data_IF_053074641320
#
_entry.id   IF_053074641320
#
_cell.length_a   1.000
_cell.length_b   1.000
_cell.length_c   1.000
_cell.angle_alpha   90.00
_cell.angle_beta   90.00
_cell.angle_gamma   90.00
#
_symmetry.space_group_name_H-M   'P 1'
#
loop_
_entity.id
_entity.type
_entity.pdbx_description
1 polymer ?
#
# COMPACT_ATOMS: atom_id res chain seq x y z
N UNK A 1 -72.08 -29.32 -40.68
CA UNK A 1 -73.08 -28.07 -40.93
C UNK A 1 -73.05 -27.06 -39.36
N UNK A 2 -72.96 -26.33 -39.53
CA UNK A 2 -73.67 -25.00 -38.13
C UNK A 2 -72.63 -25.51 -36.25
N UNK A 3 -71.79 -24.27 -36.27
CA UNK A 3 -71.53 -23.25 -36.18
C UNK A 3 -71.87 -22.33 -35.10
N UNK A 4 -71.36 -22.39 -34.19
CA UNK A 4 -71.68 -21.16 -32.75
C UNK A 4 -70.46 -21.20 -32.15
N UNK A 5 -69.42 -20.48 -31.74
CA UNK A 5 -69.72 -18.64 -31.46
C UNK A 5 -69.46 -18.43 -30.34
N UNK A 6 -68.16 -17.52 -30.32
CA UNK A 6 -67.77 -16.24 -29.24
C UNK A 6 -67.82 -16.93 -28.02
N UNK A 7 -66.94 -15.84 -27.24
CA UNK A 7 -65.12 -14.80 -27.91
C UNK A 7 -64.47 -14.76 -26.53
N UNK A 8 -63.45 -14.13 -26.14
CA UNK A 8 -62.76 -13.21 -26.33
C UNK A 8 -62.90 -13.06 -25.03
N UNK A 9 -61.71 -13.48 -23.59
CA UNK A 9 -60.55 -12.30 -23.41
C UNK A 9 -59.46 -12.99 -22.91
N UNK A 10 -58.66 -11.98 -24.24
CA UNK A 10 -56.89 -12.00 -23.68
C UNK A 10 -56.76 -10.85 -22.82
N UNK A 11 -56.20 -11.23 -21.52
CA UNK A 11 -55.03 -10.11 -21.02
C UNK A 11 -53.85 -10.05 -20.91
N UNK A 12 -53.09 -9.21 -21.96
CA UNK A 12 -52.30 -8.25 -22.12
C UNK A 12 -52.32 -7.83 -20.56
N UNK A 13 -51.41 -7.91 -19.57
CA UNK A 13 -50.27 -7.17 -18.99
C UNK A 13 -49.45 -6.31 -19.37
N UNK A 14 -49.62 -5.12 -19.89
CA UNK A 14 -48.76 -4.09 -20.84
C UNK A 14 -47.59 -4.55 -19.50
N UNK A 15 -46.09 -4.11 -19.74
CA UNK A 15 -44.64 -3.78 -19.40
C UNK A 15 -44.83 -2.32 -19.05
N UNK A 16 -45.48 -1.72 -18.15
CA UNK A 16 -44.84 -0.51 -18.01
C UNK A 16 -42.92 -0.41 -17.54
N UNK A 17 -42.58 0.21 -18.59
CA UNK A 17 -41.12 0.33 -17.86
C UNK A 17 -40.99 1.81 -16.67
N UNK A 18 -40.01 1.27 -15.96
CA UNK A 18 -39.54 2.44 -14.60
C UNK A 18 -38.85 3.10 -15.13
N UNK A 19 -38.62 4.47 -15.99
CA UNK A 19 -38.16 5.30 -16.19
C UNK A 19 -37.75 6.35 -15.84
N UNK A 20 -37.21 6.78 -15.04
CA UNK A 20 -37.74 8.12 -13.98
C UNK A 20 -36.28 7.59 -12.42
N UNK A 21 -34.99 7.85 -12.73
CA UNK A 21 -34.42 9.45 -13.11
C UNK A 21 -33.69 10.06 -12.07
N UNK A 22 -32.60 9.38 -11.59
CA UNK A 22 -31.72 9.88 -10.46
C UNK A 22 -30.88 10.64 -10.90
N UNK A 23 -31.01 11.96 -10.83
CA UNK A 23 -30.21 13.49 -10.49
C UNK A 23 -29.11 12.71 -9.89
N UNK A 24 -28.25 13.14 -10.86
CA UNK A 24 -26.84 13.08 -9.97
C UNK A 24 -26.50 14.59 -10.04
N UNK A 25 -26.45 14.81 -8.73
CA UNK A 25 -25.64 16.61 -8.28
C UNK A 25 -24.59 16.10 -8.22
N UNK A 26 -23.61 16.15 -9.07
CA UNK A 26 -21.76 16.52 -8.26
C UNK A 26 -22.33 17.66 -7.71
N UNK A 27 -21.79 17.60 -6.41
CA UNK A 27 -21.01 18.51 -5.78
C UNK A 27 -19.94 17.72 -4.75
N UNK A 28 -18.53 18.52 -4.90
CA UNK A 28 -17.90 18.29 -3.80
C UNK A 28 -17.06 17.20 -3.34
N UNK A 29 -15.83 16.38 -3.87
CA UNK A 29 -15.09 15.76 -2.39
C UNK A 29 -15.29 15.10 -1.93
N UNK A 30 -16.77 14.26 -1.31
CA UNK A 30 -16.79 13.39 -0.75
C UNK A 30 -16.63 11.87 -1.46
N UNK A 31 -16.33 10.92 -0.43
CA UNK A 31 -15.94 9.77 -0.87
C UNK A 31 -17.59 9.08 -0.57
N UNK A 32 -18.05 8.55 -1.76
CA UNK A 32 -19.59 7.67 -1.65
C UNK A 32 -19.48 6.70 -1.17
N UNK A 33 -19.63 6.50 0.24
CA UNK A 33 -20.04 4.72 0.47
C UNK A 33 -21.19 4.62 0.15
N UNK A 34 -21.26 3.29 -0.79
CA UNK A 34 -22.70 2.88 -1.39
C UNK A 34 -23.31 1.81 -0.18
N UNK A 35 -24.75 2.42 0.82
CA UNK A 35 -24.98 1.35 1.24
C UNK A 35 -25.97 0.37 0.23
N UNK A 36 -25.27 -1.17 1.13
CA UNK A 36 -25.77 -2.26 0.42
C UNK A 36 -27.10 -2.77 1.06
N UNK A 37 -27.91 -3.24 0.21
CA UNK A 37 -29.45 -3.75 0.99
C UNK A 37 -28.99 -4.80 2.14
N UNK A 38 -27.79 -5.17 2.59
CA UNK A 38 -27.90 -6.39 2.88
C UNK A 38 -27.07 -6.03 4.67
N UNK A 39 -27.30 -4.61 4.75
CA UNK A 39 -26.78 -4.32 6.35
C UNK A 39 -25.39 -3.58 6.50
N UNK A 40 -24.73 -3.73 5.03
CA UNK A 40 -23.23 -3.38 5.05
C UNK A 40 -23.14 -1.92 4.58
N UNK A 41 -21.93 -1.22 4.86
CA UNK A 41 -21.44 -0.28 4.55
C UNK A 41 -20.02 -1.02 3.64
N UNK A 42 -19.89 -0.40 2.60
CA UNK A 42 -18.57 -0.59 1.40
C UNK A 42 -18.05 0.42 1.02
N UNK A 43 -17.01 0.63 1.99
CA UNK A 43 -15.91 1.91 1.47
C UNK A 43 -14.90 1.60 0.70
N UNK A 44 -15.08 2.46 -0.28
CA UNK A 44 -14.11 2.55 -1.60
C UNK A 44 -13.31 2.27 -1.09
N UNK A 45 -12.30 1.41 -2.43
CA UNK A 45 -10.48 0.89 -2.21
C UNK A 45 -9.78 2.66 -1.86
N UNK A 46 -10.65 3.78 -3.12
CA UNK A 46 -9.55 5.08 -2.65
C UNK A 46 -10.32 6.01 -1.77
N UNK A 47 -10.42 5.34 -0.29
CA UNK A 47 -10.68 6.42 1.40
C UNK A 47 -8.95 6.40 1.83
N UNK A 48 -9.33 7.37 1.85
CA UNK A 48 -7.32 8.22 2.42
C UNK A 48 -7.24 6.54 3.56
N UNK A 49 -6.30 6.10 3.36
CA UNK A 49 -5.19 5.89 4.22
C UNK A 49 -3.85 6.24 4.14
N UNK A 50 -3.37 6.41 4.52
CA UNK A 50 -1.82 7.26 4.53
C UNK A 50 -0.80 6.32 4.34
N UNK A 51 -1.23 4.75 4.36
CA UNK A 51 -0.64 3.40 4.46
C UNK A 51 -1.06 2.71 2.89
N UNK A 52 -2.02 3.85 2.33
CA UNK A 52 -2.18 3.44 0.72
C UNK A 52 -1.41 2.31 0.22
N UNK A 53 -1.50 1.04 -0.30
CA UNK A 53 -0.79 0.19 -0.83
C UNK A 53 -0.82 -1.50 -0.43
N UNK A 54 -1.11 -1.60 1.12
CA UNK A 54 -0.78 -2.79 1.62
C UNK A 54 -0.99 -4.22 0.57
N UNK A 55 -1.75 -4.02 -0.19
CA UNK A 55 -1.76 -5.23 -1.28
C UNK A 55 0.02 -5.70 -1.67
N UNK A 56 0.86 -5.34 -2.06
CA UNK A 56 2.10 -4.69 -3.23
C UNK A 56 2.80 -5.91 -1.47
N UNK A 57 3.66 -6.67 -2.31
CA UNK A 57 4.52 -7.39 -1.30
C UNK A 57 5.93 -6.54 -1.42
N UNK A 58 5.62 -5.32 -2.15
CA UNK A 58 6.97 -4.43 -1.59
C UNK A 58 6.62 -3.31 -0.07
N UNK A 59 5.08 -3.39 0.09
CA UNK A 59 4.71 -2.64 1.10
C UNK A 59 4.57 -3.51 2.30
N UNK A 60 4.58 -5.14 2.24
CA UNK A 60 4.78 -5.90 2.96
C UNK A 60 6.28 -5.93 3.86
N UNK A 61 6.84 -5.73 3.01
CA UNK A 61 8.78 -6.19 3.06
C UNK A 61 8.74 -4.55 3.69
N UNK A 62 8.45 -3.31 3.22
CA UNK A 62 8.55 -1.51 3.62
C UNK A 62 8.16 -1.49 4.97
N UNK A 63 6.75 -1.98 5.29
CA UNK A 63 6.50 -1.90 6.74
C UNK A 63 6.09 -2.39 7.59
N UNK A 64 6.05 -4.03 7.15
CA UNK A 64 5.60 -4.52 8.09
C UNK A 64 6.91 -5.50 9.10
N UNK A 65 6.71 -5.78 9.83
CA UNK A 65 7.45 -6.42 10.43
C UNK A 65 7.55 -7.91 10.47
N UNK A 66 6.14 -8.79 10.39
CA UNK A 66 6.06 -9.96 10.39
C UNK A 66 4.33 -10.16 9.17
N UNK A 67 4.96 -11.17 8.54
CA UNK A 67 3.63 -11.69 7.29
C UNK A 67 3.19 -13.04 8.28
N UNK A 68 2.41 -13.01 9.00
CA UNK A 68 1.74 -14.04 9.89
C UNK A 68 0.53 -15.40 9.74
N UNK A 69 0.19 -16.45 10.16
CA UNK A 69 -1.26 -16.71 9.56
C UNK A 69 -1.61 -16.85 10.93
N UNK A 70 -2.96 -15.99 10.73
CA UNK A 70 -3.63 -15.62 12.47
C UNK A 70 -5.32 -16.37 12.30
N UNK A 71 -5.67 -17.01 13.50
CA UNK A 71 -7.15 -17.17 13.36
C UNK A 71 -7.70 -16.62 14.73
N UNK A 72 -9.01 -15.78 14.17
CA UNK A 72 -9.32 -14.81 14.82
C UNK A 72 -10.22 -16.13 15.70
N UNK A 73 -10.16 -15.83 17.21
CA UNK A 73 -10.83 -16.57 18.02
C UNK A 73 -12.22 -15.28 18.99
N UNK A 74 -12.11 -14.13 19.29
CA UNK A 74 -12.92 -13.18 19.57
C UNK A 74 -13.05 -12.05 18.58
N UNK A 75 -14.10 -11.32 18.96
CA UNK A 75 -14.42 -9.93 18.95
C UNK A 75 -14.87 -9.04 20.30
N UNK A 76 -14.69 -7.95 19.88
CA UNK A 76 -15.30 -7.16 20.93
C UNK A 76 -15.12 -5.57 20.43
N UNK A 77 -16.67 -5.29 20.64
CA UNK A 77 -17.26 -3.83 20.31
C UNK A 77 -16.07 -3.23 21.17
N UNK A 78 -15.52 -1.74 20.68
CA UNK A 78 -15.12 -0.25 21.28
C UNK A 78 -16.21 0.21 21.81
N UNK A 79 -16.09 1.38 22.58
CA UNK A 79 -16.72 2.39 23.10
C UNK A 79 -17.27 3.21 21.79
N UNK A 80 -18.48 3.69 21.51
CA UNK A 80 -18.67 3.96 20.70
C UNK A 80 -18.66 5.83 21.04
N UNK A 81 -17.87 6.45 19.97
CA UNK A 81 -17.60 8.48 19.69
C UNK A 81 -18.85 8.28 19.73
N UNK A 82 -19.60 9.48 20.91
CA UNK A 82 -20.87 10.08 20.83
C UNK A 82 -20.64 10.73 19.67
N UNK A 83 -19.46 11.25 19.09
CA UNK A 83 -19.26 12.37 18.37
C UNK A 83 -19.42 11.69 16.49
N UNK A 84 -19.28 10.88 17.08
CA UNK A 84 -18.85 9.78 15.28
C UNK A 84 -19.80 8.66 15.00
N UNK A 85 -20.68 8.37 14.41
CA UNK A 85 -21.21 7.36 13.77
C UNK A 85 -20.79 6.00 13.93
N UNK A 86 -19.43 5.68 14.28
CA UNK A 86 -18.54 5.11 14.24
C UNK A 86 -18.34 3.66 15.33
N UNK A 87 -18.67 2.68 15.37
CA UNK A 87 -18.23 1.92 16.40
C UNK A 87 -16.88 0.99 16.33
N UNK A 88 -15.69 1.43 16.96
CA UNK A 88 -14.31 1.07 16.67
C UNK A 88 -14.52 -0.31 17.15
N UNK A 89 -13.87 -1.51 16.50
CA UNK A 89 -13.63 -3.21 17.13
C UNK A 89 -12.28 -3.59 17.51
N UNK A 90 -12.35 -4.66 17.97
CA UNK A 90 -10.67 -5.17 18.32
C UNK A 90 -11.29 -6.92 17.98
N UNK A 91 -10.33 -7.43 17.78
CA UNK A 91 -10.08 -9.19 17.14
C UNK A 91 -8.49 -9.43 17.85
N UNK A 92 -8.77 -10.58 18.84
CA UNK A 92 -8.23 -11.22 19.11
C UNK A 92 -8.12 -12.43 18.32
N UNK A 93 -6.53 -12.74 18.06
CA UNK A 93 -6.50 -13.66 17.16
C UNK A 93 -5.15 -14.53 17.89
N UNK A 94 -5.32 -15.92 17.47
CA UNK A 94 -4.02 -16.83 17.86
C UNK A 94 -3.38 -16.75 16.44
N UNK A 95 -1.59 -16.55 16.32
CA UNK A 95 -0.54 -16.85 15.54
C UNK A 95 -0.74 -18.19 15.27
N UNK A 96 -0.80 -18.66 14.41
CA UNK A 96 -0.67 -20.37 13.86
C UNK A 96 0.74 -20.28 13.58
N UNK A 97 0.99 -19.59 12.67
CA UNK A 97 2.41 -19.71 11.99
C UNK A 97 3.07 -18.46 11.51
N UNK A 98 4.32 -17.71 11.86
CA UNK A 98 4.88 -16.98 11.63
C UNK A 98 5.44 -17.08 9.70
N UNK A 99 5.21 -16.63 8.79
CA UNK A 99 5.60 -16.86 7.55
C UNK A 99 7.20 -16.30 7.13
N UNK A 100 6.91 -15.03 7.36
CA UNK A 100 7.81 -13.86 7.44
C UNK A 100 8.43 -12.67 8.24
N UNK A 101 9.59 -12.45 8.55
CA UNK A 101 9.70 -11.59 9.39
C UNK A 101 10.69 -10.77 8.92
N UNK A 102 10.66 -9.56 9.32
CA UNK A 102 12.15 -8.56 9.11
C UNK A 102 13.41 -8.89 9.69
N UNK A 103 14.39 -8.80 9.38
CA UNK A 103 15.86 -8.80 10.14
C UNK A 103 15.65 -8.09 11.16
N UNK A 104 15.80 -8.53 12.40
CA UNK A 104 15.58 -7.38 13.69
C UNK A 104 14.38 -6.80 14.39
N UNK A 105 13.11 -7.30 13.11
CA UNK A 105 12.03 -7.65 14.19
C UNK A 105 11.65 -7.85 15.71
N UNK A 106 10.91 -7.45 16.73
CA UNK A 106 11.00 -8.22 17.93
C UNK A 106 10.27 -9.72 17.70
N UNK A 107 10.09 -10.11 18.68
CA UNK A 107 9.22 -11.88 18.81
C UNK A 107 8.06 -11.27 18.41
N UNK A 108 7.14 -11.75 17.42
CA UNK A 108 5.97 -11.85 17.61
C UNK A 108 4.95 -12.52 17.97
N UNK A 109 4.11 -12.44 19.73
CA UNK A 109 3.39 -12.98 20.62
C UNK A 109 2.21 -13.98 19.64
N UNK A 110 2.14 -14.82 20.88
CA UNK A 110 1.19 -16.36 20.16
C UNK A 110 -0.17 -15.65 20.08
N UNK A 111 -0.36 -14.66 21.16
CA UNK A 111 -2.06 -14.40 21.21
C UNK A 111 -1.50 -12.54 20.37
N UNK A 112 -2.17 -12.42 19.95
CA UNK A 112 -2.24 -11.08 19.24
C UNK A 112 -3.78 -10.14 19.14
N UNK A 113 -3.75 -8.78 19.44
CA UNK A 113 -5.38 -7.97 19.36
C UNK A 113 -4.89 -7.00 18.56
N UNK A 114 -5.96 -7.24 17.29
CA UNK A 114 -5.89 -6.09 16.14
C UNK A 114 -6.98 -5.09 16.43
N UNK A 115 -7.02 -3.78 15.91
CA UNK A 115 -7.99 -2.86 15.63
C UNK A 115 -8.30 -2.95 14.21
N UNK A 116 -9.61 -3.34 13.71
CA UNK A 116 -10.10 -3.50 12.86
C UNK A 116 -11.24 -1.92 12.51
N UNK A 117 -11.90 -2.92 11.24
CA UNK A 117 -12.65 -1.81 11.42
C UNK A 117 -14.22 -2.28 11.53
N UNK A 118 -14.84 -1.65 12.33
CA UNK A 118 -16.27 -2.19 13.17
C UNK A 118 -17.35 -2.12 12.45
N UNK A 119 -18.09 -1.14 13.39
CA UNK A 119 -19.98 -1.15 12.60
C UNK A 119 -19.99 0.74 12.72
N UNK A 120 -21.15 1.03 11.55
CA UNK A 120 -21.90 2.40 11.78
C UNK A 120 -22.99 2.23 12.84
N UNK A 121 -23.46 3.22 13.42
CA UNK A 121 -25.12 3.32 13.81
C UNK A 121 -25.46 4.19 12.60
N UNK A 122 -26.61 3.44 12.71
CA UNK A 122 -27.96 3.96 11.26
C UNK A 122 -28.44 5.05 12.12
N UNK A 123 -29.31 6.10 11.14
CA UNK A 123 -30.44 6.88 12.19
C UNK A 123 -31.59 6.52 13.19
N UNK A 124 -31.48 5.08 12.91
CA UNK A 124 -32.71 4.12 13.40
C UNK A 124 -31.67 3.75 14.36
N UNK A 125 -30.94 3.49 14.85
CA UNK A 125 -30.60 2.83 16.06
C UNK A 125 -30.06 1.41 15.79
N UNK A 126 -29.99 1.71 14.48
CA UNK A 126 -29.15 -0.50 13.96
C UNK A 126 -27.92 0.06 13.96
N UNK A 127 -26.94 -1.00 13.62
CA UNK A 127 -25.70 -1.57 13.22
C UNK A 127 -25.01 -1.83 11.88
N UNK A 128 -24.66 -1.22 11.11
CA UNK A 128 -23.85 -1.24 9.87
C UNK A 128 -22.66 -2.29 9.67
N UNK A 129 -22.46 -3.07 9.27
CA UNK A 129 -21.01 -3.63 9.18
C UNK A 129 -20.00 -2.91 8.39
N UNK A 130 -19.37 -1.98 8.88
CA UNK A 130 -18.35 -1.19 8.08
C UNK A 130 -16.78 -2.12 7.59
N UNK A 131 -17.03 -2.28 6.20
CA UNK A 131 -16.23 -3.55 5.11
C UNK A 131 -15.66 -2.28 4.20
N UNK A 132 -14.51 -2.71 4.00
CA UNK A 132 -13.52 -2.46 2.75
C UNK A 132 -13.52 -2.63 1.47
N UNK A 133 -14.04 -2.22 0.98
CA UNK A 133 -13.60 -2.63 -0.80
C UNK A 133 -12.44 -3.40 -1.00
N UNK A 134 -11.94 -4.61 -1.27
CA UNK A 134 -10.69 -5.36 -1.88
C UNK A 134 -10.38 -5.76 -0.35
N UNK A 135 -11.15 -6.34 1.02
CA UNK A 135 -10.01 -6.49 2.33
C UNK A 135 -11.08 -7.52 3.19
N UNK A 136 -10.72 -8.37 4.04
CA UNK A 136 -11.49 -9.01 4.62
C UNK A 136 -12.12 -8.25 5.72
N UNK A 137 -13.00 -8.53 6.30
CA UNK A 137 -13.26 -7.84 7.89
C UNK A 137 -12.39 -8.16 8.84
N UNK A 138 -11.78 -9.70 8.79
CA UNK A 138 -11.35 -10.61 10.10
C UNK A 138 -11.97 -11.16 11.08
N UNK A 139 -13.09 -11.79 11.05
CA UNK A 139 -14.48 -12.52 11.16
C UNK A 139 -13.80 -13.49 12.43
N UNK A 140 -14.19 -13.82 13.61
CA UNK A 140 -14.18 -15.45 14.59
C UNK A 140 -14.71 -16.01 13.49
N UNK A 141 -13.67 -17.13 14.31
CA UNK A 141 -13.73 -18.39 13.39
C UNK A 141 -12.93 -18.71 11.82
N UNK A 142 -12.29 -17.65 11.17
CA UNK A 142 -11.49 -17.54 10.39
C UNK A 142 -10.13 -17.48 10.56
N UNK A 143 -9.16 -18.21 9.23
CA UNK A 143 -8.03 -17.79 9.08
C UNK A 143 -7.47 -16.99 8.37
N UNK A 144 -6.42 -16.30 8.23
CA UNK A 144 -5.84 -15.34 7.71
C UNK A 144 -4.66 -15.26 7.64
N UNK A 145 -3.80 -14.91 6.35
CA UNK A 145 -2.59 -14.71 6.08
C UNK A 145 -2.63 -13.00 6.07
N UNK A 146 -1.38 -12.47 7.25
CA UNK A 146 -1.93 -11.10 7.57
C UNK A 146 -0.59 -10.58 7.70
N UNK A 147 -0.37 -9.14 7.26
CA UNK A 147 1.09 -8.38 7.65
C UNK A 147 0.90 -7.45 8.81
N UNK A 148 1.57 -7.72 9.61
CA UNK A 148 1.46 -7.25 11.04
C UNK A 148 3.02 -6.24 10.94
N UNK A 149 2.68 -5.09 11.47
CA UNK A 149 3.67 -4.40 12.09
C UNK A 149 3.58 -3.89 13.29
N UNK A 150 4.35 -3.43 14.82
CA UNK A 150 4.49 -3.55 15.97
C UNK A 150 5.90 -2.68 16.90
N UNK A 151 5.72 -1.23 17.04
CA UNK A 151 6.57 -0.90 17.26
C UNK A 151 6.14 -1.07 19.00
N UNK A 152 6.23 -1.51 20.15
CA UNK A 152 6.84 -1.11 21.53
C UNK A 152 4.97 -1.37 22.27
N UNK A 153 3.70 -0.86 21.53
CA UNK A 153 2.38 -0.12 22.24
C UNK A 153 1.74 -1.75 22.01
N UNK A 154 2.16 -1.79 20.50
CA UNK A 154 1.25 -3.30 20.31
C UNK A 154 1.36 -4.00 18.77
N UNK A 155 0.65 -4.77 18.11
CA UNK A 155 0.47 -5.27 17.00
C UNK A 155 -0.44 -4.36 16.20
N UNK A 156 -0.28 -4.37 14.87
CA UNK A 156 -1.22 -3.40 13.82
C UNK A 156 -1.35 -4.49 12.61
N UNK A 157 -2.04 -4.52 11.50
CA UNK A 157 -2.22 -4.66 10.10
C UNK A 157 -0.97 -3.18 9.84
N UNK A 158 -0.44 -3.51 8.72
CA UNK A 158 0.08 -3.06 8.28
C UNK A 158 -0.70 -1.93 6.73
N UNK A 159 -2.00 -2.50 7.29
CA UNK A 159 -3.12 -1.60 6.46
C UNK A 159 -3.98 -2.53 6.11
N UNK A 160 -5.65 -2.02 5.93
CA UNK A 160 -6.79 -2.75 6.11
C UNK A 160 -7.04 -3.59 4.94
N UNK A 161 -6.23 -3.68 3.68
CA UNK A 161 -6.25 -5.14 2.70
C UNK A 161 -4.54 -5.52 2.73
N UNK A 162 -4.26 -5.32 3.86
CA UNK A 162 -2.81 -6.56 4.42
C UNK A 162 -3.29 -7.93 4.60
N UNK A 163 -4.51 -8.41 4.59
CA UNK A 163 -5.13 -9.26 4.93
C UNK A 163 -5.98 -10.39 4.01
N UNK A 164 -5.59 -12.12 3.55
CA UNK A 164 -5.76 -12.28 3.35
C UNK A 164 -6.97 -13.70 3.40
N UNK A 165 -8.00 -14.10 2.79
CA UNK A 165 -8.84 -15.55 3.19
C UNK A 165 -7.53 -16.59 3.09
N UNK A 166 -7.43 -17.36 4.50
CA UNK A 166 -6.70 -18.45 4.08
C UNK A 166 -6.93 -19.90 5.03
N UNK A 167 -8.41 -19.72 5.19
CA UNK A 167 -9.34 -21.01 5.40
C UNK A 167 -8.85 -22.67 5.29
N UNK A 168 -8.57 -23.35 5.92
CA UNK A 168 -8.36 -24.99 5.76
C UNK A 168 -7.07 -24.84 5.17
N UNK A 169 -6.24 -24.05 4.90
CA UNK A 169 -4.65 -24.10 4.79
C UNK A 169 -4.69 -23.56 3.29
N UNK A 170 -5.86 -22.84 2.23
CA UNK A 170 -6.11 -22.59 1.32
C UNK A 170 -6.36 -21.24 0.91
N UNK A 171 -5.65 -20.50 0.43
CA UNK A 171 -5.61 -19.23 0.04
C UNK A 171 -6.87 -18.74 -1.08
N UNK A 172 -7.50 -17.67 -0.65
CA UNK A 172 -8.53 -17.08 -0.86
C UNK A 172 -9.93 -17.68 -0.80
N UNK A 173 -9.98 -19.01 0.43
CA UNK A 173 -11.04 -19.78 1.19
C UNK A 173 -11.09 -18.89 2.29
N UNK A 174 -12.59 -18.43 2.74
CA UNK A 174 -12.55 -18.09 4.13
C UNK A 174 -13.53 -16.52 3.94
N UNK A 175 -13.54 -15.88 5.08
CA UNK A 175 -14.35 -14.48 4.86
C UNK A 175 -13.63 -13.84 4.27
N UNK A 176 -14.40 -12.94 3.32
CA UNK A 176 -13.62 -12.04 2.23
C UNK A 176 -15.16 -10.72 2.39
N UNK A 177 -14.86 -9.43 2.91
CA UNK A 177 -15.75 -8.03 2.29
C UNK A 177 -17.13 -8.57 3.70
N UNK A 178 -16.71 -9.21 4.64
CA UNK A 178 -18.56 -10.02 5.11
C UNK A 178 -19.01 -10.94 4.92
N UNK A 179 -17.97 -11.76 4.05
CA UNK A 179 -18.71 -12.66 3.18
C UNK A 179 -18.11 -13.68 3.41
N UNK A 180 -18.37 -14.96 2.96
CA UNK A 180 -18.05 -16.39 2.77
C UNK A 180 -17.20 -16.45 1.48
N UNK A 181 -16.20 -16.67 1.12
CA UNK A 181 -15.68 -17.10 -0.40
C UNK A 181 -14.93 -18.10 -0.91
N UNK A 182 -15.04 -18.53 -1.74
CA UNK A 182 -14.44 -19.77 -2.32
C UNK A 182 -13.10 -19.17 -2.94
N UNK A 183 -11.93 -19.85 -3.43
CA UNK A 183 -10.59 -19.37 -3.85
C UNK A 183 -11.26 -19.04 -5.11
N UNK A 184 -12.07 -19.50 -5.73
CA UNK A 184 -11.97 -18.94 -7.68
C UNK A 184 -13.33 -17.25 -7.62
N UNK A 185 -13.85 -17.40 -6.04
CA UNK A 185 -14.67 -15.83 -5.74
C UNK A 185 -13.33 -15.19 -5.87
N UNK A 186 -12.71 -15.05 -4.54
CA UNK A 186 -11.68 -14.18 -4.43
C UNK A 186 -10.61 -13.90 -5.45
N UNK A 187 -10.03 -14.63 -6.37
CA UNK A 187 -9.21 -14.57 -7.49
C UNK A 187 -10.17 -13.32 -8.39
N UNK A 188 -11.40 -14.05 -8.94
CA UNK A 188 -11.83 -12.85 -9.84
C UNK A 188 -11.58 -11.00 -8.79
N UNK A 189 -11.91 -11.17 -7.61
CA UNK A 189 -11.97 -9.81 -6.62
C UNK A 189 -10.93 -9.44 -7.16
N UNK A 190 -9.85 -10.60 -6.70
CA UNK A 190 -8.08 -9.46 -6.82
C UNK A 190 -7.36 -9.48 -8.44
N UNK A 191 -8.35 -9.51 -9.41
CA UNK A 191 -7.56 -9.96 -10.75
C UNK A 191 -7.44 -8.67 -11.24
N UNK A 192 -7.53 -7.23 -10.51
CA UNK A 192 -7.56 -6.04 -11.14
C UNK A 192 -6.17 -5.37 -9.73
N UNK A 193 -6.07 -6.24 -9.00
CA UNK A 193 -4.72 -5.34 -8.43
C UNK A 193 -3.49 -5.76 -9.59
N UNK A 194 -1.87 -5.13 -9.04
CA UNK A 194 -0.44 -5.52 -9.30
C UNK A 194 -0.12 -6.81 -9.71
N UNK A 195 0.38 -7.31 -10.37
CA UNK A 195 0.79 -8.99 -10.07
C UNK A 195 1.74 -9.32 -9.02
N UNK A 196 2.25 -8.13 -8.57
CA UNK A 196 3.38 -8.60 -6.93
C UNK A 196 2.39 -8.23 -5.81
N UNK A 197 1.50 -7.96 -6.02
CA UNK A 197 -0.17 -7.92 -4.59
C UNK A 197 0.25 -9.40 -4.51
N UNK A 198 0.12 -9.50 -2.89
CA UNK A 198 0.54 -10.66 -2.23
C UNK A 198 -0.62 -11.49 -2.38
N UNK A 199 -1.84 -10.45 -2.39
CA UNK A 199 -3.36 -11.05 -2.62
C UNK A 199 -3.62 -12.02 -4.42
N UNK A 200 -2.77 -11.06 -5.05
CA UNK A 200 -2.78 -11.70 -6.86
C UNK A 200 -2.40 -12.96 -6.78
N UNK A 201 -0.55 -12.49 -6.38
CA UNK A 201 0.22 -13.85 -6.21
C UNK A 201 -0.71 -14.95 -5.68
N UNK A 202 -1.07 -14.59 -4.14
CA UNK A 202 -1.40 -16.02 -4.16
C UNK A 202 -2.08 -16.80 -4.46
N UNK A 203 -3.10 -15.96 -5.51
CA UNK A 203 -4.09 -17.06 -5.89
C UNK A 203 -3.92 -17.21 -7.43
N UNK A 204 -3.04 -16.30 -8.38
CA UNK A 204 -2.40 -16.33 -9.59
C UNK A 204 -2.49 -17.82 -9.95
N UNK A 205 -2.64 -18.77 -9.47
CA UNK A 205 -2.02 -20.07 -10.17
C UNK A 205 -3.15 -20.76 -9.87
N UNK A 206 -4.07 -21.17 -11.11
CA UNK A 206 -5.57 -22.40 -11.70
C UNK A 206 -5.31 -23.91 -10.57
N UNK A 207 -3.37 -24.78 -11.67
CA UNK A 207 -3.53 -25.84 -11.25
C UNK A 207 -2.35 -25.94 -10.78
N UNK A 208 -1.48 -25.06 -10.22
CA UNK A 208 -1.01 -24.79 -9.19
C UNK A 208 -0.61 -23.93 -7.86
N UNK A 209 -1.61 -24.11 -6.96
CA UNK A 209 -2.32 -23.07 -5.91
C UNK A 209 -0.66 -23.10 -5.17
N UNK A 210 -0.94 -21.27 -5.10
CA UNK A 210 0.69 -21.44 -4.64
C UNK A 210 0.12 -22.03 -2.87
N UNK A 211 1.21 -21.78 -2.06
CA UNK A 211 1.82 -22.33 -0.83
C UNK A 211 1.94 -21.08 -0.28
N UNK A 212 2.34 -21.17 1.37
CA UNK A 212 3.30 -20.15 2.33
C UNK A 212 4.66 -20.15 2.16
N UNK A 213 5.29 -21.07 1.61
CA UNK A 213 6.30 -21.29 1.28
C UNK A 213 6.57 -20.31 -0.04
N UNK A 214 5.65 -20.32 -0.79
CA UNK A 214 6.07 -19.50 -1.98
C UNK A 214 5.47 -18.08 -1.86
N UNK A 215 4.33 -18.01 -0.72
CA UNK A 215 4.54 -16.41 0.02
C UNK A 215 5.82 -15.59 0.17
N UNK A 216 6.57 -16.63 1.12
CA UNK A 216 8.02 -16.62 2.19
C UNK A 216 8.47 -16.29 1.19
N UNK A 217 8.87 -16.93 0.13
CA UNK A 217 9.97 -16.82 -0.74
C UNK A 217 9.29 -15.36 -2.12
N UNK A 218 8.44 -14.80 -2.04
CA UNK A 218 7.79 -13.03 -2.64
C UNK A 218 8.79 -12.76 -1.79
N UNK A 219 8.02 -12.38 -0.88
CA UNK A 219 8.73 -11.66 0.64
C UNK A 219 9.97 -11.41 0.92
N UNK A 220 10.56 -12.85 0.60
CA UNK A 220 12.17 -12.39 1.04
C UNK A 220 13.15 -12.20 -0.34
N UNK A 221 12.48 -12.62 -1.25
CA UNK A 221 13.43 -11.76 -2.40
C UNK A 221 12.78 -10.51 -2.92
N UNK A 222 11.47 -9.86 -2.07
CA UNK A 222 11.06 -8.36 -2.50
C UNK A 222 11.76 -8.08 -1.45
N UNK A 223 12.11 -6.21 -2.57
CA UNK A 223 13.38 -5.63 -1.99
C UNK A 223 12.31 -4.04 -1.45
N UNK A 224 12.66 -3.22 -0.33
CA UNK A 224 11.50 -2.77 -0.13
C UNK A 224 12.45 -1.06 -0.62
N UNK A 225 13.17 -1.27 -1.25
CA UNK A 225 13.98 -0.35 -2.15
C UNK A 225 13.07 0.19 -2.90
N UNK A 226 11.77 -0.23 -3.54
CA UNK A 226 10.88 0.50 -4.79
C UNK A 226 10.05 1.03 -4.03
N UNK A 227 9.71 0.93 -2.86
CA UNK A 227 8.28 1.61 -2.37
C UNK A 227 9.70 3.07 -1.76
N UNK A 228 10.66 2.94 -1.08
CA UNK A 228 11.23 3.89 -1.09
C UNK A 228 12.15 4.85 -2.22
N UNK A 229 12.14 4.17 -3.39
CA UNK A 229 12.08 4.96 -4.38
C UNK A 229 10.47 5.31 -4.79
N UNK A 230 9.65 4.88 -4.75
CA UNK A 230 8.25 5.62 -5.33
C UNK A 230 7.77 6.46 -4.16
N UNK A 231 8.01 6.51 -2.71
CA UNK A 231 7.98 7.21 -2.10
C UNK A 231 8.89 8.72 -2.11
N UNK A 232 10.30 8.63 -2.53
CA UNK A 232 10.72 9.87 -3.08
C UNK A 232 10.63 10.28 -4.28
N UNK A 233 10.20 9.23 -5.00
CA UNK A 233 9.68 9.82 -6.77
C UNK A 233 8.20 10.85 -6.40
N UNK A 234 7.22 10.46 -5.40
CA UNK A 234 6.13 11.06 -4.86
C UNK A 234 6.07 12.25 -4.63
N UNK A 235 7.29 12.19 -3.52
CA UNK A 235 7.40 13.63 -2.91
C UNK A 235 8.34 14.42 -4.07
N UNK A 236 8.66 14.16 -5.22
CA UNK A 236 9.53 14.42 -6.20
C UNK A 236 8.43 15.02 -7.29
N UNK A 237 7.23 14.47 -6.90
CA UNK A 237 5.76 15.45 -7.62
C UNK A 237 4.93 15.86 -6.67
N UNK A 238 4.99 15.96 -5.49
CA UNK A 238 4.02 16.72 -4.71
C UNK A 238 4.34 18.04 -4.49
N UNK A 239 5.91 18.06 -4.16
CA UNK A 239 6.68 19.34 -3.74
C UNK A 239 7.48 19.95 -4.44
N UNK A 240 7.64 19.09 -5.80
CA UNK A 240 7.92 19.57 -6.74
C UNK A 240 7.61 20.40 -7.87
N UNK A 241 7.37 22.12 -7.40
CA UNK A 241 6.69 22.70 -8.63
C UNK A 241 7.67 23.30 -9.74
N UNK A 242 7.00 22.27 -10.22
CA UNK A 242 8.22 22.52 -11.89
C UNK A 242 8.77 23.96 -12.46
N UNK A 243 7.33 25.12 -11.99
CA UNK A 243 8.15 26.49 -12.50
C UNK A 243 8.40 26.75 -11.67
N UNK A 244 9.29 26.67 -10.53
CA UNK A 244 9.53 27.38 -9.19
C UNK A 244 11.04 27.27 -9.36
N UNK A 245 11.85 28.48 -9.59
CA UNK A 245 13.80 28.85 -9.55
C UNK A 245 14.09 27.67 -8.04
N UNK A 246 15.12 26.94 -8.34
CA UNK A 246 15.70 26.89 -7.16
C UNK A 246 15.86 27.92 -6.47
N UNK A 247 15.51 27.97 -5.00
CA UNK A 247 16.04 28.96 -3.98
C UNK A 247 17.21 28.63 -3.31
N UNK A 248 17.74 29.32 -2.37
CA UNK A 248 19.17 29.15 -1.72
C UNK A 248 18.76 28.04 -0.28
N UNK A 249 17.97 27.45 -0.23
CA UNK A 249 17.10 26.75 1.09
C UNK A 249 16.93 25.30 0.67
N UNK A 250 16.30 24.95 -0.53
CA UNK A 250 16.46 23.81 -0.89
C UNK A 250 17.10 22.62 -0.97
N UNK A 251 16.62 21.64 -0.21
CA UNK A 251 17.45 20.28 -0.71
C UNK A 251 16.96 19.82 -1.88
N UNK A 252 16.02 20.56 -2.62
CA UNK A 252 15.19 19.97 -3.64
C UNK A 252 15.66 20.96 -5.10
N UNK A 253 15.22 20.80 -6.15
CA UNK A 253 15.18 21.50 -7.45
C UNK A 253 14.97 21.33 -8.36
N UNK A 254 14.27 21.52 -9.41
CA UNK A 254 13.82 21.61 -10.74
C UNK A 254 14.73 22.63 -12.06
N UNK A 255 15.37 22.19 -12.95
CA UNK A 255 15.13 23.16 -14.20
C UNK A 255 15.55 21.88 -15.52
N UNK A 256 15.57 22.35 -16.42
CA UNK A 256 16.06 21.97 -17.43
C UNK A 256 17.33 22.01 -17.49
N UNK A 257 18.46 20.95 -17.71
CA UNK A 257 19.32 20.71 -17.56
C UNK A 257 20.24 20.85 -18.66
N UNK A 258 20.65 22.86 -19.11
CA UNK A 258 21.58 22.83 -20.17
C UNK A 258 22.99 21.81 -19.72
N UNK A 259 23.22 21.74 -18.67
CA UNK A 259 24.95 21.72 -18.38
C UNK A 259 25.06 20.65 -16.72
N UNK A 260 25.93 21.18 -16.10
CA UNK A 260 26.34 20.20 -14.91
C UNK A 260 25.72 20.76 -13.80
N UNK A 261 24.81 20.54 -13.06
CA UNK A 261 24.42 21.09 -11.24
C UNK A 261 25.30 19.84 -10.38
N UNK A 262 26.43 20.61 -9.75
CA UNK A 262 27.12 20.39 -8.98
C UNK A 262 26.65 21.15 -7.14
N UNK A 263 25.92 20.29 -6.67
CA UNK A 263 25.37 20.37 -5.16
C UNK A 263 26.37 19.69 -3.95
N UNK A 264 26.43 20.63 -2.25
CA UNK A 264 27.10 20.15 -1.68
C UNK A 264 26.67 20.31 -0.57
N UNK A 265 26.18 18.92 0.35
CA UNK A 265 25.33 19.03 1.71
C UNK A 265 26.31 18.88 2.68
N UNK A 266 26.52 20.01 3.60
CA UNK A 266 27.25 19.63 4.77
C UNK A 266 26.75 19.29 6.14
N UNK A 267 24.86 18.97 6.20
CA UNK A 267 24.63 18.98 7.04
C UNK A 267 23.60 17.59 7.75
N UNK A 268 24.24 16.43 6.77
CA UNK A 268 23.50 15.03 7.27
C UNK A 268 24.17 14.49 8.28
N UNK A 269 23.45 14.23 8.80
CA UNK A 269 23.46 13.28 10.59
C UNK A 269 24.67 11.92 9.96
N UNK A 270 25.73 12.30 10.84
CA UNK A 270 26.45 10.89 11.24
C UNK A 270 25.66 9.78 11.84
N UNK A 271 25.61 8.45 10.67
CA UNK A 271 25.10 7.15 11.33
C UNK A 271 23.69 7.10 10.30
N UNK A 272 22.74 8.14 9.68
CA UNK A 272 21.71 7.74 9.32
C UNK A 272 22.29 7.74 7.77
N UNK A 273 21.57 6.47 7.24
CA UNK A 273 22.08 6.44 5.60
C UNK A 273 21.13 7.55 4.79
N UNK A 274 21.42 7.78 3.91
CA UNK A 274 20.59 9.00 2.92
C UNK A 274 20.23 8.09 1.61
N UNK A 275 19.10 8.83 0.66
CA UNK A 275 19.24 8.16 -0.73
C UNK A 275 19.28 9.60 -1.54
N UNK A 276 19.70 9.61 -2.52
CA UNK A 276 19.79 10.81 -3.53
C UNK A 276 18.72 10.30 -4.36
N UNK A 277 17.72 10.87 -4.88
CA UNK A 277 16.96 10.52 -5.96
C UNK A 277 16.64 11.77 -6.90
N UNK A 278 16.85 11.06 -8.14
CA UNK A 278 17.14 11.76 -9.52
C UNK A 278 16.06 11.32 -10.58
N UNK A 279 15.30 12.53 -10.69
CA UNK A 279 14.24 11.74 -11.58
C UNK A 279 14.42 13.14 -13.05
N UNK A 280 14.48 12.25 -14.25
CA UNK A 280 14.81 12.77 -15.36
C UNK A 280 13.72 12.82 -16.79
N UNK A 281 13.43 13.87 -17.40
CA UNK A 281 12.41 13.55 -18.26
C UNK A 281 13.28 13.55 -19.96
N UNK A 282 13.01 12.73 -20.75
CA UNK A 282 13.77 13.11 -22.18
C UNK A 282 13.98 12.10 -22.60
N UNK A 283 13.12 11.37 -24.04
CA UNK A 283 13.59 10.11 -24.73
C UNK A 283 14.77 9.86 -25.36
N UNK A 284 15.04 8.95 -24.82
CA UNK A 284 16.74 8.25 -25.47
C UNK A 284 17.70 9.18 -24.84
N UNK A 285 17.47 9.93 -24.02
CA UNK A 285 18.38 10.64 -22.90
C UNK A 285 18.64 9.77 -21.79
N UNK A 286 20.27 10.61 -21.45
CA UNK A 286 20.78 9.87 -20.31
C UNK A 286 21.35 10.70 -19.48
N UNK A 287 21.35 10.61 -17.99
CA UNK A 287 22.04 11.84 -17.28
C UNK A 287 23.25 10.48 -16.43
N UNK A 288 24.07 12.24 -16.03
CA UNK A 288 25.19 10.92 -15.37
C UNK A 288 25.24 11.86 -14.15
N UNK A 289 24.67 10.61 -12.81
CA UNK A 289 24.89 11.43 -11.66
C UNK A 289 26.25 10.98 -10.88
N UNK A 290 27.19 11.82 -10.58
CA UNK A 290 27.81 11.51 -10.02
C UNK A 290 27.71 11.74 -8.27
N UNK A 291 28.18 10.61 -7.33
CA UNK A 291 27.61 11.10 -5.87
C UNK A 291 29.43 11.01 -5.46
N UNK A 292 30.06 11.70 -4.70
CA UNK A 292 30.63 11.88 -3.83
C UNK A 292 30.63 11.93 -2.26
N UNK A 293 31.41 11.40 -1.64
CA UNK A 293 30.83 10.72 -0.11
C UNK A 293 32.14 10.72 0.49
N UNK A 294 32.86 11.57 1.73
CA UNK A 294 34.07 11.50 2.23
C UNK A 294 35.09 11.26 1.03
N UNK A 295 34.92 12.15 0.02
CA UNK A 295 35.81 12.12 -1.15
C UNK A 295 35.96 11.14 -1.62
N UNK A 296 35.50 10.11 -1.82
CA UNK A 296 34.96 9.11 -2.55
C UNK A 296 34.16 9.45 -3.68
N UNK A 297 34.29 9.55 -4.88
CA UNK A 297 33.04 9.06 -6.22
C UNK A 297 32.49 8.30 -6.87
N UNK A 298 31.25 7.70 -6.64
CA UNK A 298 30.82 6.84 -7.53
C UNK A 298 30.20 7.72 -8.65
N UNK A 299 30.14 6.93 -9.73
CA UNK A 299 29.23 7.84 -10.55
C UNK A 299 28.29 6.95 -11.61
N UNK A 300 27.24 7.31 -11.90
CA UNK A 300 26.51 6.31 -12.37
C UNK A 300 25.68 6.85 -13.59
N UNK A 301 25.55 6.27 -14.94
CA UNK A 301 24.58 6.74 -15.73
C UNK A 301 23.23 6.03 -15.88
N UNK A 302 22.02 7.41 -15.77
CA UNK A 302 20.63 6.46 -15.63
C UNK A 302 19.82 7.04 -17.00
N UNK A 303 19.43 5.93 -17.21
CA UNK A 303 18.28 6.51 -18.78
C UNK A 303 17.12 7.30 -18.45
N UNK A 304 16.78 8.16 -19.33
CA UNK A 304 15.35 8.91 -18.69
C UNK A 304 14.24 7.79 -18.77
N UNK A 305 13.22 8.07 -18.60
CA UNK A 305 12.15 6.96 -18.83
C UNK A 305 11.36 7.77 -20.28
N UNK A 306 10.69 6.45 -21.13
CA UNK A 306 10.14 6.91 -21.96
C UNK A 306 9.08 7.15 -21.21
N UNK A 307 8.31 8.55 -21.50
CA UNK A 307 6.75 8.50 -21.57
C UNK A 307 6.14 8.87 -19.85
N UNK A 308 7.49 9.50 -19.14
CA UNK A 308 6.86 9.88 -17.81
C UNK A 308 8.05 10.10 -16.73
N UNK A 309 7.92 10.27 -15.80
CA UNK A 309 9.53 10.55 -14.59
C UNK A 309 10.24 9.19 -14.28
N UNK A 310 10.90 9.10 -14.82
CA UNK A 310 11.82 7.92 -14.95
C UNK A 310 13.25 8.48 -13.32
N UNK A 311 12.63 7.91 -12.32
CA UNK A 311 13.76 7.96 -11.34
C UNK A 311 14.53 6.70 -10.72
N UNK A 312 15.72 7.37 -10.77
CA UNK A 312 16.64 6.03 -10.05
C UNK A 312 17.13 6.93 -8.81
N UNK A 313 17.51 6.35 -7.52
CA UNK A 313 17.77 6.55 -6.44
C UNK A 313 19.26 6.24 -5.94
N UNK A 314 20.18 6.54 -5.97
CA UNK A 314 21.67 6.32 -5.09
C UNK A 314 21.67 6.29 -3.91
N UNK A 315 21.48 5.10 -3.07
CA UNK A 315 21.51 4.73 -1.91
C UNK A 315 22.81 5.16 -1.19
N UNK A 316 23.21 6.19 -0.28
CA UNK A 316 24.64 6.61 0.39
C UNK A 316 24.16 6.06 2.07
N UNK A 317 25.03 4.71 2.16
CA UNK A 317 25.25 4.32 3.07
C UNK A 317 25.62 4.95 4.37
N UNK A 318 25.63 5.67 5.19
CA UNK A 318 25.81 6.54 6.13
C UNK A 318 26.93 7.69 6.18
N UNK A 319 26.87 8.29 5.53
CA UNK A 319 27.90 9.77 4.55
C UNK A 319 28.32 9.97 6.16
N UNK A 320 29.67 10.24 6.37
CA UNK A 320 29.84 11.39 7.53
C UNK A 320 30.51 12.39 6.57
N UNK A 321 30.53 13.35 7.21
CA UNK A 321 31.25 14.67 6.48
C UNK A 321 29.95 15.44 5.11
N UNK A 322 30.92 15.67 4.14
CA UNK A 322 30.41 16.70 3.47
C UNK A 322 29.90 15.54 2.02
N UNK A 323 28.45 15.58 1.69
CA UNK A 323 28.12 15.02 0.11
C UNK A 323 27.94 15.79 -0.73
N UNK A 324 28.28 15.89 -1.50
CA UNK A 324 28.74 16.50 -3.05
C UNK A 324 28.21 15.49 -3.99
N UNK A 325 26.78 15.89 -5.00
CA UNK A 325 26.43 15.04 -5.67
C UNK A 325 26.52 16.23 -6.79
N UNK A 326 26.66 15.97 -8.42
CA UNK A 326 26.83 16.34 -9.15
C UNK A 326 25.87 15.40 -10.22
N UNK A 327 24.95 16.38 -11.17
CA UNK A 327 23.81 15.52 -11.81
C UNK A 327 24.31 16.47 -13.49
N UNK A 328 24.50 15.85 -14.92
CA UNK A 328 25.03 16.03 -15.53
C UNK A 328 24.62 15.32 -16.65
N UNK A 329 24.03 15.87 -17.82
CA UNK A 329 23.47 15.46 -19.28
C UNK A 329 24.72 15.45 -20.34
N UNK A 330 25.07 14.74 -20.84
CA UNK A 330 25.50 14.90 -22.30
C UNK A 330 24.82 14.95 -23.84
N UNK A 331 23.72 15.71 -23.70
CA UNK A 331 23.10 16.06 -24.64
C UNK A 331 22.12 17.70 -24.52
N UNK A 332 22.14 18.06 -25.48
CA UNK A 332 20.79 19.29 -25.21
C UNK A 332 19.41 18.39 -25.26
N UNK A 333 18.55 19.42 -24.84
CA UNK A 333 17.58 18.73 -24.52
C UNK A 333 16.91 17.65 -23.61
N UNK A 334 17.43 17.55 -22.77
CA UNK A 334 16.91 16.60 -21.41
C UNK A 334 16.01 17.46 -20.66
N UNK A 335 15.23 17.38 -20.65
CA UNK A 335 13.89 18.30 -19.51
C UNK A 335 14.52 17.97 -18.59
N UNK A 336 13.27 18.99 -18.14
CA UNK A 336 13.17 19.13 -15.99
C UNK A 336 13.88 17.56 -15.14
N UNK A 337 14.83 17.82 -14.66
CA UNK A 337 15.88 17.13 -14.11
C UNK A 337 15.24 17.35 -12.06
N UNK A 338 15.01 16.78 -11.61
CA UNK A 338 14.40 16.88 -10.10
C UNK A 338 15.34 16.28 -9.32
N UNK A 339 15.16 16.36 -7.95
CA UNK A 339 16.39 16.03 -7.14
C UNK A 339 15.94 16.45 -5.80
N UNK A 340 16.16 14.83 -4.69
CA UNK A 340 15.86 15.47 -3.48
C UNK A 340 17.23 14.32 -3.01
N UNK A 341 17.55 14.68 -1.45
CA UNK A 341 17.92 13.80 -0.19
C UNK A 341 17.62 13.42 0.91
N UNK A 342 16.97 12.48 1.15
CA UNK A 342 16.28 11.81 2.12
C UNK A 342 16.64 11.15 2.95
N UNK A 343 16.73 11.29 4.18
CA UNK A 343 17.09 10.02 5.28
C UNK A 343 16.90 7.96 4.79
N UNK A 344 17.24 7.89 4.80
CA UNK A 344 16.86 6.09 4.80
C UNK A 344 16.50 5.75 6.12
N UNK A 345 15.37 5.02 5.64
CA UNK A 345 14.89 4.36 7.14
C UNK A 345 15.74 3.61 8.01
N UNK A 346 16.32 3.64 9.47
CA UNK A 346 16.85 3.47 10.52
C UNK A 346 16.82 1.53 9.51
N UNK A 347 18.14 1.12 10.21
CA UNK A 347 18.01 -0.56 9.78
C UNK A 347 17.97 -1.09 11.22
N UNK A 348 17.02 -1.43 12.10
CA UNK A 348 17.21 -1.56 13.22
C UNK A 348 18.23 -2.99 13.66
N UNK A 349 19.50 -2.88 14.10
CA UNK A 349 19.85 -3.82 14.87
C UNK A 349 21.65 -3.58 14.47
N UNK A 350 22.03 -2.43 13.76
CA UNK A 350 23.75 -2.49 13.69
C UNK A 350 24.51 -1.62 14.96
N UNK A 351 23.87 -0.70 15.27
CA UNK A 351 24.10 0.30 16.07
C UNK A 351 23.89 0.38 17.44
N UNK A 352 23.71 -1.25 18.29
CA UNK A 352 24.07 -0.94 19.38
C UNK A 352 24.97 -0.66 20.23
N UNK A 353 25.64 0.18 20.96
CA UNK A 353 26.56 -0.31 21.54
C UNK A 353 27.35 -1.30 21.75
N UNK A 354 28.49 -1.63 21.43
CA UNK A 354 29.07 -2.85 21.67
C UNK A 354 29.44 -3.39 23.49
N UNK A 355 29.23 -4.43 24.05
CA UNK A 355 29.49 -4.46 25.03
C UNK A 355 31.02 -4.41 25.54
N UNK A 356 31.64 -3.46 25.14
CA UNK A 356 32.69 -2.93 25.72
C UNK A 356 32.87 -1.42 26.13
N UNK A 357 32.84 -1.38 27.52
CA UNK A 357 32.59 -0.06 27.89
C UNK A 357 32.52 -0.02 29.18
N UNK A 358 33.04 -0.73 30.12
CA UNK A 358 33.24 -0.95 31.13
C UNK A 358 33.98 0.77 32.09
N UNK A 359 32.92 1.43 32.75
CA UNK A 359 33.57 1.74 33.65
C UNK A 359 32.56 2.72 34.97
#
# INVERSE_FOLDING_TARGET
MASDGSAVASSRRVGIGIAGGLAVLLAAGGAVALAGDDGRRVFPRASYDPLRGSAAAEEWVAHGDHAAVVRVTRETAGEPDPEEDYIPRRVTATVTRVVWSRPGAPRLPEEITLRVNGWYTTLWGGREEATREGAPRLEPGHTYLVGLVGLGEGVELIGDDAALPYDAGTFGRGEFEGRGVGPDAYRRAVRGLPRDAVAKFAVSETYRPRTLPDVRRLLEHTSPRNVYRQAALNGLGTDVNVDRRPDEHADEGVGDLPGRIRRTVSTLDPGTGYFLSVACSGRDKKITVGLTVNGETVTRRLPCAQGGTGGELMAVERPHGEVTYEISSTGSGVGAVAWNISPAPVRPGRDGPGPDGAF
#
